data_IF_611266954527
#
_entry.id   IF_611266954527
#
_cell.length_a   1.000
_cell.length_b   1.000
_cell.length_c   1.000
_cell.angle_alpha   90.00
_cell.angle_beta   90.00
_cell.angle_gamma   90.00
#
_symmetry.space_group_name_H-M   'P 1'
#
loop_
_entity.id
_entity.type
_entity.pdbx_description
1 polymer ?
#
# COMPACT_ATOMS: atom_id res chain seq x y z
N UNK A 1 -12.11 24.47 -21.79
CA UNK A 1 -12.27 24.16 -20.43
C UNK A 1 -10.79 23.44 -20.01
N UNK A 2 -9.82 24.28 -19.23
CA UNK A 2 -9.18 24.39 -18.78
C UNK A 2 -8.77 23.44 -17.26
N UNK A 3 -8.26 22.45 -16.98
CA UNK A 3 -8.16 21.77 -15.91
C UNK A 3 -7.26 22.72 -14.76
N UNK A 4 -7.97 23.26 -13.87
CA UNK A 4 -6.98 24.04 -12.80
C UNK A 4 -6.55 23.25 -11.78
N UNK A 5 -4.59 22.80 -11.93
CA UNK A 5 -3.93 22.07 -10.64
C UNK A 5 -3.90 23.32 -9.54
N UNK A 6 -4.43 22.81 -9.01
CA UNK A 6 -4.39 23.69 -7.53
C UNK A 6 -3.46 22.96 -6.68
N UNK A 7 -2.81 23.87 -6.19
CA UNK A 7 -1.24 24.02 -5.65
C UNK A 7 -1.62 22.73 -4.42
N UNK A 8 -1.14 21.46 -4.36
CA UNK A 8 -1.60 20.66 -3.57
C UNK A 8 -1.15 20.92 -1.48
N UNK A 9 -2.32 21.57 -1.07
CA UNK A 9 -2.33 21.03 0.50
C UNK A 9 -1.64 19.97 0.87
N UNK A 10 -0.17 19.88 1.16
CA UNK A 10 0.01 18.36 1.69
C UNK A 10 -0.27 18.47 2.97
N UNK A 11 -1.68 17.74 4.04
CA UNK A 11 -1.80 17.54 5.21
C UNK A 11 -0.79 16.56 5.29
N UNK A 12 0.51 17.71 6.38
CA UNK A 12 1.59 16.43 7.06
C UNK A 12 0.88 16.17 8.61
N UNK A 13 1.60 15.45 9.45
CA UNK A 13 1.49 14.50 10.38
C UNK A 13 1.39 15.72 11.47
N UNK A 14 0.45 15.97 12.21
CA UNK A 14 0.64 17.04 13.63
C UNK A 14 -0.40 18.37 13.07
N UNK A 15 -0.76 18.05 11.60
CA UNK A 15 -1.95 19.22 11.25
C UNK A 15 -3.39 18.73 11.93
N UNK A 16 -4.22 19.74 12.38
CA UNK A 16 -5.29 19.50 12.72
C UNK A 16 -6.53 18.64 11.78
N UNK A 17 -6.17 18.63 10.62
CA UNK A 17 -6.51 17.94 9.54
C UNK A 17 -6.68 16.80 9.21
N UNK A 18 -5.24 16.38 9.45
CA UNK A 18 -4.88 15.10 8.83
C UNK A 18 -5.55 14.25 9.24
N UNK A 19 -6.01 13.93 10.69
CA UNK A 19 -6.76 12.98 10.67
C UNK A 19 -8.26 12.86 9.85
N UNK A 20 -8.89 13.30 9.64
CA UNK A 20 -9.75 14.03 8.79
C UNK A 20 -9.82 13.74 7.61
N UNK A 21 -8.11 13.77 7.18
CA UNK A 21 -7.86 13.30 5.41
C UNK A 21 -7.74 12.12 5.53
N UNK A 22 -7.54 11.49 6.55
CA UNK A 22 -7.11 9.92 6.57
C UNK A 22 -8.05 9.43 6.69
N UNK A 23 -9.27 10.07 7.50
CA UNK A 23 -10.97 9.44 7.97
C UNK A 23 -11.75 9.37 6.42
N UNK A 24 -11.49 10.05 5.34
CA UNK A 24 -11.96 10.74 4.33
C UNK A 24 -11.39 10.15 3.24
N UNK A 25 -11.71 8.98 2.35
CA UNK A 25 -11.32 8.37 1.02
C UNK A 25 -11.69 9.52 0.42
N UNK A 26 -10.20 9.43 -0.19
CA UNK A 26 -9.78 10.94 -1.47
C UNK A 26 -11.12 10.68 -2.77
N UNK A 27 -11.65 11.66 -3.42
CA UNK A 27 -12.53 11.27 -4.39
C UNK A 27 -11.84 10.61 -5.64
N UNK A 28 -12.66 9.83 -6.29
CA UNK A 28 -12.06 9.01 -7.47
C UNK A 28 -10.55 8.59 -7.39
N UNK A 29 -10.27 8.05 -6.49
CA UNK A 29 -9.09 6.79 -6.47
C UNK A 29 -9.15 5.67 -7.18
N UNK A 30 -10.54 5.37 -7.37
CA UNK A 30 -11.40 3.98 -8.12
C UNK A 30 -10.80 4.29 -9.22
N UNK A 31 -11.36 5.80 -9.92
CA UNK A 31 -11.13 6.02 -11.09
C UNK A 31 -9.20 5.63 -11.57
N UNK A 32 -8.86 6.53 -11.15
CA UNK A 32 -7.06 6.34 -11.13
C UNK A 32 -6.56 4.59 -10.70
N UNK A 33 -7.26 4.26 -10.25
CA UNK A 33 -6.93 2.48 -10.09
C UNK A 33 -7.67 2.07 -11.40
N UNK A 34 -8.71 2.02 -12.11
CA UNK A 34 -9.70 2.04 -13.67
C UNK A 34 -8.42 2.87 -14.17
N UNK A 35 -7.56 3.16 -14.35
CA UNK A 35 -6.58 3.69 -15.60
C UNK A 35 -5.35 2.57 -15.54
N UNK A 36 -5.10 1.91 -15.10
CA UNK A 36 -3.90 1.58 -14.48
C UNK A 36 -4.40 -0.60 -14.55
N UNK A 37 -5.42 -0.59 -14.84
CA UNK A 37 -5.69 -2.37 -15.27
C UNK A 37 -6.69 -2.68 -13.95
N UNK A 38 -7.22 -1.99 -13.37
CA UNK A 38 -8.04 -2.03 -11.96
C UNK A 38 -7.20 -2.70 -10.91
N UNK A 39 -5.73 -2.13 -10.89
CA UNK A 39 -4.90 -2.71 -9.79
C UNK A 39 -5.68 -1.97 -8.73
N UNK A 40 -6.39 -2.16 -7.56
CA UNK A 40 -6.81 -1.57 -6.27
C UNK A 40 -6.10 -1.86 -5.08
N UNK A 41 -4.72 -2.92 -4.91
CA UNK A 41 -4.13 -2.86 -3.69
C UNK A 41 -2.05 -2.97 -4.40
N UNK A 42 -1.56 -3.02 -3.45
CA UNK A 42 -0.14 -3.38 -3.54
C UNK A 42 0.03 -4.63 -2.32
N UNK A 43 0.65 -4.97 -2.80
CA UNK A 43 1.28 -6.59 -2.45
C UNK A 43 2.86 -6.78 -1.95
N UNK A 44 3.52 -7.12 -0.78
CA UNK A 44 4.98 -6.87 -0.93
C UNK A 44 5.28 -8.75 -1.33
N UNK A 45 5.91 -8.65 -2.43
CA UNK A 45 6.29 -10.29 -3.10
C UNK A 45 7.33 -10.91 -1.61
N UNK A 46 7.27 -12.08 -2.08
CA UNK A 46 8.34 -13.01 -0.66
C UNK A 46 9.54 -13.13 -1.63
N UNK A 47 9.57 -12.52 -2.86
CA UNK A 47 11.14 -13.54 -3.01
C UNK A 47 12.11 -11.86 -2.76
N UNK A 48 11.72 -10.50 -3.25
CA UNK A 48 12.61 -9.50 -2.88
C UNK A 48 11.79 -8.19 -2.36
N UNK A 49 10.55 -8.60 -1.41
CA UNK A 49 10.23 -7.46 -0.32
C UNK A 49 9.89 -6.63 -1.22
N UNK A 50 9.89 -6.18 -2.84
CA UNK A 50 9.28 -5.09 -3.11
C UNK A 50 7.60 -5.07 -3.41
N UNK A 51 7.00 -4.15 -3.42
CA UNK A 51 5.91 -3.71 -3.47
C UNK A 51 5.32 -3.53 -5.21
N UNK A 52 4.55 -5.06 -5.08
CA UNK A 52 3.62 -4.71 -6.69
C UNK A 52 2.26 -4.24 -6.53
N UNK A 53 1.44 -3.80 -7.86
CA UNK A 53 0.88 -3.43 -8.03
C UNK A 53 -0.04 -4.82 -8.03
N UNK A 54 -1.60 -5.02 -7.91
CA UNK A 54 -2.36 -6.23 -7.84
C UNK A 54 -3.93 -6.17 -8.24
N UNK A 55 -4.27 -6.75 -9.14
CA UNK A 55 -6.17 -6.41 -9.45
C UNK A 55 -6.26 -7.65 -7.99
N UNK A 56 -7.78 -7.49 -8.16
CA UNK A 56 -8.49 -8.51 -7.01
C UNK A 56 -8.57 -9.94 -7.18
N UNK A 57 -8.38 -10.49 -8.37
CA UNK A 57 -7.72 -11.74 -8.26
C UNK A 57 -6.52 -12.02 -7.61
N UNK A 58 -5.62 -11.40 -8.41
CA UNK A 58 -4.04 -11.65 -7.75
C UNK A 58 -4.05 -11.44 -6.60
N UNK A 59 -4.92 -10.49 -5.58
CA UNK A 59 -4.94 -9.88 -4.49
C UNK A 59 -5.28 -11.56 -3.34
N UNK A 60 -6.35 -12.07 -3.94
CA UNK A 60 -6.86 -13.04 -3.44
C UNK A 60 -6.16 -14.57 -3.47
N UNK A 61 -5.41 -14.40 -4.70
CA UNK A 61 -4.06 -15.26 -5.11
C UNK A 61 -2.57 -14.69 -3.68
N UNK A 62 -2.54 -14.24 -3.65
CA UNK A 62 -1.62 -13.58 -2.12
C UNK A 62 -2.13 -14.02 -1.03
N UNK A 63 -3.39 -13.74 -0.59
CA UNK A 63 -4.07 -14.03 0.28
C UNK A 63 -4.46 -15.45 0.71
N UNK A 64 -4.42 -16.03 -0.41
CA UNK A 64 -5.29 -17.27 -0.38
C UNK A 64 -3.78 -18.62 -0.64
N UNK A 65 -3.18 -17.87 -1.35
CA UNK A 65 -1.92 -19.14 -2.23
C UNK A 65 -0.62 -19.43 -1.31
N UNK A 66 -0.63 -18.77 -0.03
CA UNK A 66 0.48 -19.34 0.78
C UNK A 66 1.28 -18.08 0.64
N UNK A 67 1.73 -17.01 -0.19
CA UNK A 67 2.29 -15.91 -0.56
C UNK A 67 2.52 -15.09 0.53
N UNK A 68 1.84 -14.62 1.17
CA UNK A 68 1.28 -14.02 1.93
C UNK A 68 2.31 -14.31 3.55
N UNK A 69 1.73 -15.56 4.45
CA UNK A 69 1.94 -16.21 4.87
C UNK A 69 3.75 -16.81 5.05
N UNK A 70 4.07 -16.93 4.06
CA UNK A 70 5.62 -16.72 3.47
C UNK A 70 6.15 -15.22 3.68
N UNK A 71 5.31 -14.73 3.33
CA UNK A 71 6.14 -12.89 3.44
C UNK A 71 6.23 -12.64 5.33
N UNK A 72 5.46 -13.40 5.98
CA UNK A 72 5.05 -12.84 7.51
C UNK A 72 6.05 -14.06 8.38
N UNK A 73 5.97 -14.94 7.68
CA UNK A 73 7.33 -15.66 8.39
C UNK A 73 8.80 -15.10 7.88
N UNK A 74 8.79 -14.49 7.00
CA UNK A 74 10.50 -13.93 6.93
C UNK A 74 10.51 -12.68 7.09
N UNK A 75 9.20 -11.96 7.91
CA UNK A 75 9.11 -10.98 8.50
C UNK A 75 9.42 -10.91 9.91
N UNK A 76 8.70 -12.29 10.64
CA UNK A 76 8.96 -12.95 12.37
C UNK A 76 10.52 -13.14 12.43
N UNK A 77 10.82 -13.88 10.93
CA UNK A 77 12.14 -14.56 11.25
C UNK A 77 13.76 -13.10 11.37
N UNK A 78 13.20 -12.03 11.02
CA UNK A 78 13.88 -10.86 10.34
C UNK A 78 14.23 -10.25 12.27
N UNK A 79 13.32 -10.00 12.88
CA UNK A 79 12.99 -9.39 14.16
C UNK A 79 14.36 -9.89 14.84
N UNK A 80 14.14 -11.31 15.17
CA UNK A 80 14.96 -11.85 15.94
C UNK A 80 16.87 -11.55 15.39
N UNK A 81 17.18 -11.28 14.34
CA UNK A 81 18.40 -10.59 14.04
C UNK A 81 18.93 -9.52 14.24
N UNK A 82 18.41 -8.46 14.77
CA UNK A 82 18.55 -7.26 15.66
C UNK A 82 18.56 -7.30 17.08
N UNK A 83 18.65 -8.63 17.59
CA UNK A 83 19.28 -8.92 19.11
C UNK A 83 20.45 -9.06 18.93
N UNK A 84 21.78 -9.61 18.45
CA UNK A 84 22.78 -10.13 18.49
C UNK A 84 23.53 -8.86 17.91
N UNK A 85 24.18 -8.12 18.46
CA UNK A 85 25.45 -6.87 18.32
C UNK A 85 25.66 -6.57 19.90
N UNK A 86 26.64 -7.50 20.36
CA UNK A 86 27.76 -6.63 21.61
C UNK A 86 27.72 -5.75 21.95
#
# INVERSE_FOLDING_TARGET
MTAQINHDLLILPGNPWFEITLATLLPDWQQAAAIDGNTYAFVASAEDGLLRAVTSNELEDYLNGGEYEERLKQMNDVETICGDLH
#
